data_IF_551792642188
#
_entry.id   IF_551792642188
#
_cell.length_a   1.000
_cell.length_b   1.000
_cell.length_c   1.000
_cell.angle_alpha   90.00
_cell.angle_beta   90.00
_cell.angle_gamma   90.00
#
_symmetry.space_group_name_H-M   'P 1'
#
loop_
_entity.id
_entity.type
_entity.pdbx_description
1 polymer ?
#
# COMPACT_ATOMS: atom_id res chain seq x y z
N UNK A 1 -17.45 -16.54 -38.10
CA UNK A 1 -17.04 -14.69 -38.65
C UNK A 1 -17.96 -14.06 -37.82
N UNK A 2 -17.88 -13.52 -36.72
CA UNK A 2 -18.44 -12.66 -35.77
C UNK A 2 -19.07 -11.27 -36.62
N UNK A 3 -20.26 -11.02 -36.56
CA UNK A 3 -20.15 -9.73 -37.41
C UNK A 3 -20.49 -8.58 -36.60
N UNK A 4 -19.70 -7.44 -36.54
CA UNK A 4 -19.18 -6.81 -35.39
C UNK A 4 -20.41 -5.85 -35.01
N UNK A 5 -21.81 -5.51 -35.68
CA UNK A 5 -22.43 -5.01 -35.18
C UNK A 5 -22.95 -6.44 -33.91
N UNK A 6 -22.71 -7.34 -34.15
CA UNK A 6 -22.69 -8.38 -32.77
C UNK A 6 -21.92 -8.33 -32.03
N UNK A 7 -21.01 -8.22 -31.95
CA UNK A 7 -19.66 -7.60 -31.07
C UNK A 7 -20.11 -6.47 -30.19
N UNK A 8 -20.45 -5.45 -30.80
CA UNK A 8 -20.58 -4.40 -30.05
C UNK A 8 -22.36 -4.81 -29.20
N UNK A 9 -22.92 -5.52 -29.86
CA UNK A 9 -24.68 -5.87 -28.77
C UNK A 9 -23.83 -6.37 -27.97
N UNK A 10 -22.81 -7.22 -27.80
CA UNK A 10 -22.15 -8.23 -26.39
C UNK A 10 -21.49 -7.62 -25.60
N UNK A 11 -20.72 -6.41 -26.26
CA UNK A 11 -20.38 -5.03 -25.58
C UNK A 11 -21.22 -4.34 -24.92
N UNK A 12 -22.15 -3.92 -25.55
CA UNK A 12 -23.15 -3.20 -24.37
C UNK A 12 -24.01 -3.94 -23.67
N UNK A 13 -24.50 -4.94 -23.94
CA UNK A 13 -25.41 -6.12 -22.65
C UNK A 13 -24.34 -6.17 -21.50
N UNK A 14 -22.85 -6.26 -21.81
CA UNK A 14 -21.80 -6.53 -20.79
C UNK A 14 -21.67 -5.37 -19.74
N UNK A 15 -21.49 -4.41 -20.54
CA UNK A 15 -21.12 -3.30 -19.90
C UNK A 15 -22.20 -2.37 -19.72
N UNK A 16 -23.28 -2.55 -19.90
CA UNK A 16 -24.72 -1.49 -19.20
C UNK A 16 -25.01 -1.18 -18.21
N UNK A 17 -25.07 -2.65 -17.23
CA UNK A 17 -24.77 -2.42 -15.81
C UNK A 17 -23.92 -1.19 -15.13
N UNK A 18 -22.52 -1.97 -15.50
CA UNK A 18 -21.68 -1.13 -14.87
C UNK A 18 -21.53 0.59 -15.20
N UNK A 19 -21.89 0.68 -16.76
CA UNK A 19 -21.98 1.92 -17.18
C UNK A 19 -23.24 2.86 -16.26
N UNK A 20 -24.14 2.41 -16.61
CA UNK A 20 -25.36 2.85 -15.71
C UNK A 20 -25.21 3.25 -14.36
N UNK A 21 -24.28 2.28 -13.44
CA UNK A 21 -24.23 2.69 -12.04
C UNK A 21 -23.40 3.58 -11.67
N UNK A 22 -22.15 4.09 -12.78
CA UNK A 22 -21.72 5.28 -12.42
C UNK A 22 -22.20 6.13 -13.70
N UNK A 23 -23.34 6.59 -13.88
CA UNK A 23 -23.82 7.51 -14.34
C UNK A 23 -24.02 8.03 -15.79
N UNK A 24 -23.56 6.81 -16.56
CA UNK A 24 -23.15 6.70 -17.99
C UNK A 24 -24.28 6.03 -18.89
N UNK A 25 -24.80 6.82 -19.46
CA UNK A 25 -26.22 6.47 -20.57
C UNK A 25 -25.45 6.19 -22.05
N UNK A 26 -25.53 5.03 -22.61
CA UNK A 26 -25.47 4.86 -24.10
C UNK A 26 -26.12 6.08 -24.88
N UNK A 27 -25.38 6.76 -25.76
CA UNK A 27 -25.42 7.79 -26.96
C UNK A 27 -26.08 7.53 -28.11
N UNK A 28 -27.25 7.72 -28.83
CA UNK A 28 -28.37 7.46 -29.76
C UNK A 28 -28.26 8.77 -30.66
N UNK A 29 -27.58 7.90 -31.86
CA UNK A 29 -27.96 8.68 -33.18
C UNK A 29 -29.18 9.42 -33.23
N UNK A 30 -29.75 10.08 -33.51
CA UNK A 30 -31.18 10.68 -34.03
C UNK A 30 -32.01 9.87 -34.42
N UNK A 31 -31.89 9.16 -35.63
CA UNK A 31 -32.31 8.43 -35.91
C UNK A 31 -32.23 6.82 -35.56
N UNK A 32 -31.48 6.23 -34.89
CA UNK A 32 -31.08 5.04 -34.13
C UNK A 32 -32.23 5.01 -32.86
N UNK A 33 -33.13 3.57 -32.52
CA UNK A 33 -33.36 3.24 -31.40
C UNK A 33 -33.31 2.24 -31.00
N UNK A 34 -33.22 1.57 -29.65
CA UNK A 34 -33.83 0.31 -29.33
C UNK A 34 -34.64 -0.38 -29.73
N UNK A 35 -34.41 -1.64 -30.52
CA UNK A 35 -32.79 -2.61 -29.82
C UNK A 35 -31.74 -2.30 -30.66
N UNK A 36 -31.61 -1.48 -31.38
CA UNK A 36 -30.58 -1.24 -32.90
C UNK A 36 -29.52 -0.48 -32.00
N UNK A 37 -28.24 -1.42 -32.43
CA UNK A 37 -27.08 -0.75 -31.66
C UNK A 37 -26.65 0.74 -32.44
N UNK A 38 -26.47 1.44 -31.67
CA UNK A 38 -26.09 2.61 -32.39
C UNK A 38 -24.64 3.01 -32.67
N UNK A 39 -24.23 2.17 -33.90
CA UNK A 39 -22.42 2.02 -34.32
C UNK A 39 -22.40 3.36 -34.93
N UNK A 40 -21.94 4.20 -34.50
CA UNK A 40 -21.48 5.58 -35.50
C UNK A 40 -19.90 4.78 -36.56
N UNK A 41 -19.94 5.99 -37.49
CA UNK A 41 -19.09 5.58 -38.48
C UNK A 41 -18.11 7.03 -38.36
N UNK A 42 -16.55 7.03 -38.70
CA UNK A 42 -15.97 8.03 -38.74
C UNK A 42 -14.71 7.39 -39.92
N UNK A 43 -14.38 7.53 -41.24
CA UNK A 43 -13.59 6.87 -41.85
C UNK A 43 -13.85 5.76 -42.12
N UNK A 44 -12.92 4.55 -41.74
CA UNK A 44 -12.82 3.43 -41.68
C UNK A 44 -13.19 3.07 -40.17
N UNK A 45 -13.33 3.77 -38.78
CA UNK A 45 -13.71 3.36 -37.50
C UNK A 45 -15.30 3.05 -37.39
N UNK A 46 -15.26 2.35 -36.78
CA UNK A 46 -17.04 2.06 -36.30
C UNK A 46 -17.10 2.15 -34.79
N UNK A 47 -18.09 3.34 -34.20
CA UNK A 47 -18.00 2.99 -32.90
C UNK A 47 -19.06 3.29 -32.11
N UNK A 48 -18.85 3.40 -30.63
CA UNK A 48 -20.01 3.59 -29.43
C UNK A 48 -19.33 4.90 -28.83
N UNK A 49 -20.72 5.83 -28.05
CA UNK A 49 -20.46 6.85 -27.28
C UNK A 49 -21.06 6.59 -26.09
N UNK A 50 -20.66 6.26 -24.57
CA UNK A 50 -21.55 6.60 -23.67
C UNK A 50 -20.90 8.19 -23.19
N UNK A 51 -22.56 8.45 -22.75
CA UNK A 51 -21.88 10.22 -21.83
C UNK A 51 -22.17 10.07 -20.36
N UNK A 52 -22.32 10.82 -19.73
CA UNK A 52 -22.38 10.78 -18.17
C UNK A 52 -21.91 12.32 -17.59
N UNK A 53 -22.58 12.27 -16.81
CA UNK A 53 -22.07 13.71 -15.62
C UNK A 53 -20.44 13.82 -15.41
N UNK A 54 -20.03 12.43 -15.73
CA UNK A 54 -18.34 12.34 -15.07
C UNK A 54 -17.63 12.83 -16.27
N UNK A 55 -17.93 12.51 -17.88
CA UNK A 55 -17.26 12.42 -18.70
C UNK A 55 -17.71 11.66 -20.02
N UNK A 56 -16.57 11.31 -20.88
CA UNK A 56 -17.71 10.28 -22.23
C UNK A 56 -16.39 9.08 -22.04
N UNK A 57 -16.95 8.14 -22.27
CA UNK A 57 -16.68 7.16 -23.09
C UNK A 57 -16.27 6.43 -24.45
N UNK A 58 -15.79 5.79 -25.37
CA UNK A 58 -15.66 5.79 -26.49
C UNK A 58 -15.54 4.40 -26.99
N UNK A 59 -15.65 3.63 -27.43
CA UNK A 59 -15.15 2.28 -27.54
C UNK A 59 -15.12 2.09 -29.37
N UNK A 60 -14.23 1.71 -30.07
CA UNK A 60 -14.14 1.97 -31.74
C UNK A 60 -13.47 0.69 -31.84
N UNK A 61 -13.66 0.56 -33.10
CA UNK A 61 -13.64 -0.94 -33.64
C UNK A 61 -12.44 0.05 -34.92
N UNK A 62 -11.13 -0.36 -35.53
CA UNK A 62 -10.64 0.13 -36.47
C UNK A 62 -9.30 -1.00 -36.54
N UNK A 63 -9.14 -1.08 -37.74
CA UNK A 63 -8.12 -2.21 -38.52
C UNK A 63 -7.84 -3.14 -37.33
N UNK A 64 -9.00 -3.71 -37.13
CA UNK A 64 -8.94 -5.04 -36.46
C UNK A 64 -8.38 -4.77 -35.04
N UNK A 65 -8.80 -3.83 -34.59
CA UNK A 65 -8.02 -3.27 -32.95
C UNK A 65 -9.65 -2.88 -32.57
N UNK A 66 -9.93 -3.53 -31.36
CA UNK A 66 -11.11 -2.37 -30.49
C UNK A 66 -10.04 -2.14 -29.39
N UNK A 67 -10.68 -0.64 -29.72
CA UNK A 67 -9.75 0.75 -28.68
C UNK A 67 -11.00 1.05 -27.48
N UNK A 68 -10.52 1.38 -25.98
CA UNK A 68 -11.38 2.26 -25.18
C UNK A 68 -10.43 3.13 -24.75
N UNK A 69 -11.17 4.62 -25.43
CA UNK A 69 -11.22 5.49 -25.07
C UNK A 69 -11.78 6.63 -24.24
N UNK A 70 -11.64 7.70 -23.00
CA UNK A 70 -12.17 8.16 -21.67
C UNK A 70 -11.61 9.61 -21.83
N UNK A 71 -12.33 10.45 -21.38
CA UNK A 71 -12.08 11.63 -21.35
C UNK A 71 -13.02 12.14 -20.02
N UNK A 72 -12.56 12.91 -19.45
CA UNK A 72 -13.06 13.48 -17.98
C UNK A 72 -14.42 14.51 -18.45
N UNK A 73 -15.71 15.17 -17.26
CA UNK A 73 -15.96 16.45 -17.89
C UNK A 73 -15.24 17.78 -18.00
N UNK A 74 -14.21 17.56 -17.28
CA UNK A 74 -13.44 19.07 -17.45
C UNK A 74 -12.48 19.45 -18.63
N UNK A 75 -12.85 18.13 -19.50
CA UNK A 75 -11.80 18.01 -20.77
C UNK A 75 -12.85 18.59 -21.90
N UNK A 76 -12.54 20.03 -22.05
CA UNK A 76 -13.62 20.94 -23.41
C UNK A 76 -12.91 19.98 -24.12
N UNK A 77 -12.50 18.98 -24.81
CA UNK A 77 -11.69 18.67 -26.34
C UNK A 77 -12.92 17.91 -26.74
N UNK A 78 -12.90 17.67 -28.14
CA UNK A 78 -13.44 17.66 -28.88
C UNK A 78 -13.24 15.61 -28.79
N UNK A 79 -14.67 15.17 -28.87
CA UNK A 79 -14.86 13.50 -29.49
C UNK A 79 -13.21 12.83 -29.84
N UNK A 80 -12.88 13.34 -30.61
CA UNK A 80 -11.32 13.14 -31.81
C UNK A 80 -10.14 13.32 -30.46
N UNK A 81 -10.24 14.10 -28.97
CA UNK A 81 -8.91 14.29 -28.52
C UNK A 81 -9.29 12.97 -27.31
N UNK A 82 -9.53 12.59 -27.08
CA UNK A 82 -10.08 11.54 -25.56
C UNK A 82 -8.95 10.76 -25.35
N UNK A 83 -8.06 10.38 -24.06
CA UNK A 83 -7.14 9.59 -24.09
C UNK A 83 -7.86 8.07 -23.98
N UNK A 84 -6.64 7.55 -25.07
CA UNK A 84 -6.76 6.11 -24.94
C UNK A 84 -6.37 5.08 -23.87
N UNK A 85 -7.75 4.52 -23.30
CA UNK A 85 -7.03 3.87 -22.05
C UNK A 85 -6.97 2.65 -22.13
N UNK A 86 -7.50 2.02 -23.03
CA UNK A 86 -6.73 0.63 -23.73
C UNK A 86 -6.98 0.42 -24.66
N UNK A 87 -6.39 -0.98 -25.58
CA UNK A 87 -6.31 -1.17 -26.55
C UNK A 87 -5.51 -2.57 -26.91
N UNK A 88 -6.69 -3.53 -27.56
CA UNK A 88 -6.83 -4.98 -27.90
C UNK A 88 -7.17 -5.50 -29.53
N UNK A 89 -6.38 -6.41 -29.55
CA UNK A 89 -6.54 -6.98 -30.90
C UNK A 89 -7.49 -7.61 -31.20
N UNK A 90 -8.94 -7.58 -32.39
CA UNK A 90 -10.00 -8.46 -32.42
C UNK A 90 -10.57 -8.92 -33.93
N UNK A 91 -9.80 -9.97 -34.04
CA UNK A 91 -9.90 -10.34 -35.46
C UNK A 91 -11.49 -11.04 -35.57
N UNK A 92 -12.42 -10.80 -35.63
CA UNK A 92 -13.84 -11.11 -36.35
C UNK A 92 -13.71 -12.54 -36.74
N UNK A 93 -12.86 -13.03 -37.27
CA UNK A 93 -12.99 -14.21 -38.04
C UNK A 93 -12.41 -15.11 -37.05
N UNK A 94 -11.41 -14.91 -36.09
CA UNK A 94 -10.72 -15.92 -35.32
C UNK A 94 -11.43 -16.24 -34.04
N UNK A 95 -12.38 -15.01 -33.32
CA UNK A 95 -12.68 -14.78 -31.70
C UNK A 95 -13.84 -15.07 -31.43
N UNK A 96 -14.39 -15.68 -30.68
CA UNK A 96 -15.25 -16.19 -30.11
C UNK A 96 -15.96 -15.20 -28.90
N UNK A 97 -17.21 -15.49 -28.35
CA UNK A 97 -17.67 -15.11 -27.11
C UNK A 97 -16.84 -14.82 -26.09
N UNK A 98 -16.52 -16.02 -25.97
CA UNK A 98 -15.54 -15.99 -24.34
C UNK A 98 -14.13 -15.18 -24.89
N UNK A 99 -14.16 -15.03 -25.97
CA UNK A 99 -13.04 -14.05 -25.97
C UNK A 99 -13.21 -12.77 -25.74
N UNK A 100 -14.15 -12.07 -26.23
CA UNK A 100 -15.15 -10.97 -26.16
C UNK A 100 -15.46 -10.84 -24.45
N UNK A 101 -16.03 -11.76 -23.94
CA UNK A 101 -16.11 -11.58 -22.43
C UNK A 101 -14.62 -10.72 -21.83
N UNK A 102 -13.66 -11.71 -22.41
CA UNK A 102 -12.16 -11.04 -21.98
C UNK A 102 -11.78 -10.22 -21.99
N UNK A 103 -12.03 -9.41 -22.99
CA UNK A 103 -11.80 -7.79 -23.37
C UNK A 103 -12.93 -6.86 -22.64
N UNK A 104 -14.13 -7.43 -22.24
CA UNK A 104 -14.93 -6.13 -22.31
C UNK A 104 -14.97 -6.46 -20.55
N UNK A 105 -14.04 -7.54 -19.92
CA UNK A 105 -14.08 -7.29 -18.68
C UNK A 105 -13.35 -6.53 -18.04
N UNK A 106 -12.03 -6.74 -18.95
CA UNK A 106 -10.67 -5.78 -19.41
C UNK A 106 -11.15 -4.62 -19.38
N UNK A 107 -12.08 -3.97 -20.61
CA UNK A 107 -12.41 -2.36 -20.62
C UNK A 107 -13.24 -1.86 -19.43
N UNK A 108 -14.30 -2.70 -18.77
CA UNK A 108 -14.82 -2.58 -17.61
C UNK A 108 -14.07 -1.90 -16.51
N UNK A 109 -13.13 -3.06 -16.20
CA UNK A 109 -12.21 -2.70 -14.83
C UNK A 109 -11.65 -1.60 -15.31
N UNK A 110 -10.98 -0.76 -16.79
CA UNK A 110 -10.27 0.40 -17.27
C UNK A 110 -11.49 1.28 -17.03
N UNK A 111 -12.48 0.97 -17.42
CA UNK A 111 -13.30 2.38 -17.19
C UNK A 111 -13.78 2.73 -15.44
N UNK A 112 -13.91 1.08 -15.00
CA UNK A 112 -14.14 1.47 -13.41
C UNK A 112 -12.61 2.08 -12.71
N UNK A 113 -11.86 1.85 -13.09
CA UNK A 113 -10.54 2.72 -12.61
C UNK A 113 -10.30 3.49 -13.36
N UNK A 114 -10.96 4.38 -14.09
CA UNK A 114 -10.89 6.02 -14.43
C UNK A 114 -12.23 6.60 -13.85
N UNK A 115 -13.30 6.16 -14.40
CA UNK A 115 -14.92 6.76 -13.78
C UNK A 115 -15.67 6.10 -12.53
N UNK A 116 -14.62 5.44 -11.94
CA UNK A 116 -14.46 4.99 -10.75
C UNK A 116 -14.97 5.84 -9.89
N UNK A 117 -16.02 6.28 -8.95
CA UNK A 117 -15.78 6.65 -7.21
C UNK A 117 -15.09 5.29 -7.43
N UNK A 118 -13.18 5.98 -6.98
CA UNK A 118 -12.25 5.03 -6.54
C UNK A 118 -13.26 5.06 -5.27
N UNK A 119 -13.86 3.26 -5.15
CA UNK A 119 -14.59 3.62 -3.43
C UNK A 119 -13.44 4.01 -2.39
N UNK A 120 -14.09 5.01 -2.26
CA UNK A 120 -14.34 5.52 -1.03
C UNK A 120 -15.21 4.83 -0.53
N UNK A 121 -14.71 3.99 0.20
CA UNK A 121 -15.26 3.78 1.42
C UNK A 121 -15.15 4.72 2.43
N UNK A 122 -16.02 5.65 2.55
CA UNK A 122 -16.60 6.54 2.97
C UNK A 122 -16.33 5.61 4.17
N UNK A 123 -14.92 5.97 5.07
CA UNK A 123 -14.56 5.36 6.55
C UNK A 123 -13.24 4.63 5.96
N UNK A 124 -12.47 4.17 4.52
CA UNK A 124 -11.18 3.82 4.84
C UNK A 124 -9.89 5.35 4.87
N UNK A 125 -9.46 5.58 5.65
CA UNK A 125 -8.22 6.00 5.97
C UNK A 125 -7.32 5.97 4.90
N UNK A 126 -7.35 7.05 4.23
CA UNK A 126 -6.13 7.15 3.45
C UNK A 126 -4.73 7.15 4.22
N UNK A 127 -4.39 5.31 3.64
CA UNK A 127 -2.98 5.22 4.37
C UNK A 127 -1.91 6.05 4.10
N UNK A 128 -1.54 6.49 5.19
CA UNK A 128 -0.15 7.35 5.18
C UNK A 128 1.03 6.50 4.10
N UNK A 129 1.78 7.92 3.14
CA UNK A 129 2.34 7.68 2.41
C UNK A 129 4.08 7.10 2.89
N UNK A 130 4.20 5.97 2.08
CA UNK A 130 5.48 5.28 3.27
C UNK A 130 6.94 6.61 2.44
N UNK A 131 7.78 6.45 2.84
CA UNK A 131 9.27 7.31 2.27
C UNK A 131 9.64 6.54 1.13
N UNK A 132 9.51 6.74 -0.47
CA UNK A 132 10.41 6.05 -1.48
C UNK A 132 11.91 5.81 -0.93
N UNK A 133 12.57 4.90 -1.62
CA UNK A 133 13.61 4.32 -1.71
C UNK A 133 14.39 5.09 -2.40
N UNK A 134 14.08 6.24 -3.18
CA UNK A 134 14.73 7.33 -3.90
C UNK A 134 15.17 8.25 -2.63
N UNK A 135 13.91 8.84 -2.14
CA UNK A 135 14.00 9.87 -0.96
C UNK A 135 15.10 9.55 0.17
N UNK A 136 14.86 8.38 0.53
CA UNK A 136 15.81 7.60 1.48
C UNK A 136 17.35 7.66 0.90
N UNK A 137 17.91 7.18 -0.47
CA UNK A 137 18.85 7.11 -0.29
C UNK A 137 19.47 8.58 -1.28
N UNK A 138 18.48 9.42 -1.23
CA UNK A 138 19.46 10.66 -1.49
C UNK A 138 19.67 11.39 -0.01
N UNK A 139 19.06 11.01 1.02
CA UNK A 139 19.10 11.82 1.94
C UNK A 139 17.91 12.83 2.68
N UNK A 140 16.98 13.17 1.30
CA UNK A 140 15.91 13.75 1.23
C UNK A 140 14.78 13.47 2.19
N UNK A 141 14.50 12.47 2.76
CA UNK A 141 13.77 11.71 3.98
C UNK A 141 14.61 10.54 4.44
N UNK A 142 14.40 10.59 5.70
CA UNK A 142 15.11 8.76 6.52
C UNK A 142 13.63 8.22 6.44
N UNK A 143 14.11 6.56 6.25
CA UNK A 143 12.59 6.10 6.70
C UNK A 143 12.37 5.86 8.12
N UNK A 144 10.85 6.10 8.24
CA UNK A 144 9.90 6.14 9.22
C UNK A 144 9.64 5.06 9.68
N UNK A 145 8.67 4.76 10.99
CA UNK A 145 7.82 3.62 11.91
C UNK A 145 6.96 3.16 10.31
N UNK A 146 6.10 3.94 9.57
CA UNK A 146 5.23 3.59 8.94
C UNK A 146 5.59 2.98 7.84
N UNK A 147 6.68 3.00 6.80
CA UNK A 147 7.48 2.98 5.98
C UNK A 147 8.04 1.74 6.47
N UNK A 148 8.60 1.10 7.59
CA UNK A 148 8.45 -0.16 8.42
C UNK A 148 7.70 -1.17 8.26
N UNK A 149 6.21 -0.34 8.66
CA UNK A 149 5.01 -1.43 9.08
C UNK A 149 4.59 -1.50 7.44
N UNK A 150 4.87 -0.68 6.16
CA UNK A 150 4.56 -0.75 4.94
C UNK A 150 5.26 -1.68 4.24
N UNK A 151 6.63 -2.05 3.98
CA UNK A 151 7.46 -2.77 3.23
C UNK A 151 7.68 -3.96 4.22
N UNK A 152 7.04 -4.39 5.37
CA UNK A 152 7.33 -5.42 6.31
C UNK A 152 5.63 -6.51 5.89
N UNK A 153 4.70 -5.65 5.85
CA UNK A 153 3.55 -6.54 5.30
C UNK A 153 3.62 -6.58 3.48
N UNK A 154 4.35 -6.04 3.06
CA UNK A 154 4.92 -6.34 2.11
C UNK A 154 5.36 -7.87 1.68
N UNK A 155 5.98 -7.89 2.86
CA UNK A 155 6.74 -9.37 3.06
C UNK A 155 5.83 -10.65 3.35
N UNK A 156 4.98 -10.42 4.78
CA UNK A 156 4.25 -10.90 5.21
C UNK A 156 2.62 -10.14 5.36
N UNK A 157 2.24 -10.54 3.84
CA UNK A 157 0.83 -10.26 3.82
C UNK A 157 -0.63 -10.57 4.53
N UNK A 158 -0.35 -11.61 4.95
CA UNK A 158 -1.50 -11.83 6.16
C UNK A 158 -0.93 -10.76 7.24
N UNK A 159 -0.76 -10.08 7.60
CA UNK A 159 -1.15 -8.52 8.69
C UNK A 159 -1.78 -7.63 7.76
N UNK A 160 -1.62 -7.62 6.58
CA UNK A 160 -2.00 -6.51 5.72
C UNK A 160 -3.58 -5.53 6.46
N UNK A 161 -4.22 -6.50 7.11
CA UNK A 161 -5.53 -6.26 7.94
C UNK A 161 -5.18 -5.64 9.01
N UNK A 162 -4.33 -6.42 9.81
CA UNK A 162 -4.18 -5.69 10.93
C UNK A 162 -3.16 -4.50 10.87
N UNK A 163 -2.63 -3.99 10.12
CA UNK A 163 -2.01 -2.95 9.77
C UNK A 163 -2.59 -1.74 9.45
N UNK A 164 -3.78 -1.76 8.82
CA UNK A 164 -4.81 -1.43 8.53
C UNK A 164 -5.72 -0.97 9.87
N UNK A 165 -6.06 -1.93 10.54
CA UNK A 165 -6.72 -1.77 11.37
C UNK A 165 -6.40 -0.68 12.81
N UNK A 166 -4.74 -1.03 12.71
CA UNK A 166 -3.90 -0.21 13.40
C UNK A 166 -4.14 1.19 13.37
N UNK A 167 -3.33 1.32 11.89
CA UNK A 167 -3.84 2.91 11.37
C UNK A 167 -5.30 3.39 11.51
N UNK A 168 -6.00 3.06 11.48
CA UNK A 168 -7.76 3.17 11.32
C UNK A 168 -7.96 3.66 12.97
N UNK A 169 -7.45 2.44 13.73
CA UNK A 169 -8.03 2.93 15.54
C UNK A 169 -6.76 4.16 16.08
N UNK A 170 -5.97 4.29 15.44
CA UNK A 170 -5.04 5.51 16.06
C UNK A 170 -4.95 6.85 15.21
N UNK A 171 -4.89 6.50 13.69
CA UNK A 171 -5.47 7.93 13.23
C UNK A 171 -3.72 8.10 12.60
N UNK A 172 -2.68 7.12 12.91
CA UNK A 172 -1.53 7.23 12.51
C UNK A 172 -1.03 5.63 12.68
N UNK A 173 0.43 5.04 12.25
CA UNK A 173 0.29 4.42 12.51
C UNK A 173 1.07 3.92 13.68
N UNK A 174 0.85 3.14 14.33
CA UNK A 174 1.23 2.70 16.26
C UNK A 174 2.18 1.69 15.73
N UNK A 175 3.67 1.69 15.49
CA UNK A 175 4.51 0.68 15.08
C UNK A 175 4.64 -0.29 16.40
N UNK A 176 4.68 0.24 17.64
CA UNK A 176 5.32 -0.79 18.95
C UNK A 176 4.22 -1.51 18.81
N UNK A 177 2.95 -1.29 18.96
CA UNK A 177 1.72 -2.36 19.33
C UNK A 177 1.87 -3.38 17.95
N UNK A 178 1.70 -2.56 16.94
CA UNK A 178 1.80 -3.65 15.62
C UNK A 178 2.42 -4.55 15.32
N UNK A 179 4.26 -4.09 16.42
CA UNK A 179 5.34 -5.26 16.43
C UNK A 179 5.22 -6.46 17.10
N UNK A 180 4.74 -5.69 18.29
CA UNK A 180 4.56 -6.10 20.06
C UNK A 180 3.55 -7.42 19.49
N UNK A 181 2.09 -6.93 18.81
CA UNK A 181 0.92 -8.36 18.36
C UNK A 181 1.30 -9.18 17.79
N UNK A 182 1.91 -8.40 16.95
CA UNK A 182 1.69 -9.05 14.91
C UNK A 182 3.14 -9.95 14.43
N UNK A 183 3.70 -8.48 14.32
CA UNK A 183 5.48 -8.37 13.67
C UNK A 183 6.60 -9.60 14.26
N UNK A 184 6.53 -9.41 15.90
CA UNK A 184 7.21 -9.93 16.17
C UNK A 184 7.38 -11.87 16.14
N UNK A 185 5.71 -12.08 16.27
CA UNK A 185 6.12 -13.59 16.05
C UNK A 185 6.00 -14.04 14.30
N UNK A 186 5.90 -13.50 13.75
CA UNK A 186 6.22 -13.42 12.09
C UNK A 186 7.80 -13.19 12.05
N UNK A 187 8.67 -12.44 12.60
CA UNK A 187 9.87 -12.55 12.84
C UNK A 187 10.32 -13.78 13.47
N UNK A 188 10.27 -13.75 14.12
CA UNK A 188 10.77 -14.92 15.43
C UNK A 188 10.10 -16.45 14.44
N UNK A 189 9.39 -17.14 13.76
CA UNK A 189 8.54 -17.68 12.95
C UNK A 189 9.47 -17.75 11.79
N UNK A 190 9.79 -16.68 11.36
CA UNK A 190 10.79 -16.91 9.97
C UNK A 190 12.27 -17.39 10.24
N UNK A 191 12.33 -16.82 11.13
CA UNK A 191 14.40 -17.27 11.79
C UNK A 191 14.05 -18.56 12.29
N UNK A 192 13.06 -19.14 13.41
CA UNK A 192 12.67 -20.44 13.69
C UNK A 192 12.76 -21.13 12.20
N UNK A 193 12.21 -21.04 11.15
CA UNK A 193 11.80 -22.05 10.23
C UNK A 193 13.07 -22.23 9.41
N UNK A 194 14.36 -20.90 9.58
CA UNK A 194 15.30 -21.15 9.06
C UNK A 194 15.24 -21.66 6.82
N UNK A 195 14.29 -20.85 6.94
CA UNK A 195 14.59 -21.03 5.38
C UNK A 195 15.61 -19.81 4.89
N UNK A 196 16.48 -19.51 4.18
CA UNK A 196 17.50 -18.90 3.93
C UNK A 196 17.15 -17.99 3.53
N UNK A 197 15.42 -18.28 2.32
CA UNK A 197 15.16 -16.94 1.29
C UNK A 197 14.76 -16.07 2.24
N UNK A 198 13.53 -16.89 3.16
CA UNK A 198 12.97 -15.83 3.93
C UNK A 198 13.69 -14.94 4.97
N UNK A 199 14.72 -15.69 5.53
CA UNK A 199 15.84 -14.80 6.12
C UNK A 199 16.40 -14.02 6.05
N UNK A 200 17.07 -13.90 4.51
CA UNK A 200 17.60 -13.09 3.84
C UNK A 200 16.93 -11.87 3.30
N UNK A 201 15.53 -11.80 2.94
CA UNK A 201 14.08 -11.11 2.30
C UNK A 201 13.78 -10.32 3.99
N UNK A 202 13.79 -10.84 4.77
CA UNK A 202 13.53 -10.20 5.95
C UNK A 202 14.72 -9.14 6.75
N UNK A 203 15.76 -10.05 6.87
CA UNK A 203 17.00 -9.02 6.87
C UNK A 203 17.53 -7.81 5.71
N UNK A 204 17.34 -8.34 4.64
CA UNK A 204 17.89 -6.94 3.56
C UNK A 204 17.13 -5.73 3.69
N UNK A 205 15.12 -6.37 4.23
CA UNK A 205 14.40 -5.28 4.39
C UNK A 205 14.89 -4.52 6.51
N UNK A 206 14.89 -5.31 7.04
CA UNK A 206 15.49 -4.67 8.07
C UNK A 206 17.01 -3.69 8.03
N UNK A 207 18.03 -4.60 7.18
CA UNK A 207 19.17 -3.62 7.23
C UNK A 207 18.74 -2.38 6.32
N UNK A 208 17.94 -2.24 5.27
CA UNK A 208 17.91 -1.25 4.51
C UNK A 208 17.47 -0.04 5.46
N UNK A 209 15.97 -0.53 6.01
CA UNK A 209 15.04 0.35 6.90
C UNK A 209 16.25 1.29 7.66
N UNK A 210 16.95 0.60 8.37
CA UNK A 210 17.64 1.31 9.63
C UNK A 210 18.86 1.53 9.40
N UNK A 211 19.56 1.28 7.98
CA UNK A 211 20.94 2.35 7.73
C UNK A 211 20.29 3.46 7.43
N UNK A 212 19.15 3.71 6.39
CA UNK A 212 18.39 5.13 6.01
C UNK A 212 16.97 5.70 6.89
N UNK A 213 17.32 5.16 8.36
CA UNK A 213 16.12 5.49 9.30
C UNK A 213 16.28 6.44 10.06
N UNK A 214 15.34 6.88 10.53
CA UNK A 214 14.94 7.62 11.92
C UNK A 214 15.69 6.84 12.85
N UNK A 215 15.87 8.09 14.30
CA UNK A 215 16.55 7.27 15.40
C UNK A 215 15.46 6.68 16.01
N UNK A 216 14.28 6.70 15.82
CA UNK A 216 13.30 6.24 16.45
C UNK A 216 12.65 4.55 15.26
N UNK A 217 13.10 4.75 14.14
CA UNK A 217 12.78 3.54 13.43
C UNK A 217 13.98 2.75 13.82
N UNK A 218 15.26 3.30 14.08
CA UNK A 218 16.37 2.36 14.57
C UNK A 218 16.07 1.44 15.53
N UNK A 219 15.48 2.44 16.80
CA UNK A 219 15.27 1.68 17.78
C UNK A 219 14.00 1.06 18.25
N UNK A 220 13.05 1.00 17.13
CA UNK A 220 11.81 -0.07 17.03
C UNK A 220 13.00 -1.16 16.29
N UNK A 221 13.67 -1.36 15.38
CA UNK A 221 14.31 -2.48 15.00
C UNK A 221 14.83 -2.85 15.99
N UNK A 222 15.71 -2.44 16.21
CA UNK A 222 16.93 -3.19 17.59
C UNK A 222 16.43 -3.35 18.44
N UNK A 223 15.43 -2.41 19.16
CA UNK A 223 14.94 -2.83 20.73
C UNK A 223 13.93 -3.74 20.77
N UNK A 224 12.76 -3.21 19.62
CA UNK A 224 11.87 -3.82 19.69
C UNK A 224 11.16 -4.99 19.01
N UNK A 225 12.10 -4.94 17.77
CA UNK A 225 12.11 -6.26 17.05
C UNK A 225 12.65 -7.86 17.19
N UNK A 226 14.26 -6.88 16.96
CA UNK A 226 15.19 -7.79 16.93
C UNK A 226 15.79 -8.40 18.75
N UNK A 227 15.32 -7.14 19.33
CA UNK A 227 15.90 -7.01 20.69
C UNK A 227 14.95 -8.29 21.64
N UNK A 228 13.98 -8.82 20.96
CA UNK A 228 13.28 -9.65 21.31
C UNK A 228 14.50 -11.21 21.21
N UNK A 229 15.30 -11.52 20.75
CA UNK A 229 15.90 -12.23 20.67
C UNK A 229 17.21 -12.70 22.18
N UNK A 230 16.67 -11.32 22.63
CA UNK A 230 17.30 -11.75 24.07
C UNK A 230 16.39 -13.11 25.00
N UNK A 231 15.27 -13.88 24.73
CA UNK A 231 14.54 -14.76 25.55
C UNK A 231 15.36 -15.92 24.74
N UNK A 232 15.81 -15.97 23.24
CA UNK A 232 16.48 -17.26 22.53
C UNK A 232 17.76 -17.34 21.75
N UNK A 233 18.71 -16.37 23.06
CA UNK A 233 20.21 -16.28 22.15
C UNK A 233 20.70 -17.12 21.14
N UNK A 234 20.46 -18.85 21.00
CA UNK A 234 20.99 -19.52 19.76
C UNK A 234 20.49 -18.96 18.68
N UNK A 235 19.11 -18.34 18.66
CA UNK A 235 18.61 -17.73 17.18
C UNK A 235 19.29 -16.49 16.64
N UNK A 236 19.87 -15.44 17.85
CA UNK A 236 20.77 -14.38 17.59
C UNK A 236 21.76 -14.73 16.45
N UNK A 237 22.92 -15.74 17.35
CA UNK A 237 24.15 -15.73 16.66
C UNK A 237 23.40 -16.76 15.13
N UNK A 238 22.59 -17.42 14.99
CA UNK A 238 22.54 -18.17 13.96
C UNK A 238 22.08 -16.76 12.48
N UNK A 239 21.42 -15.26 12.84
CA UNK A 239 20.96 -14.43 12.03
C UNK A 239 21.92 -13.16 12.26
N UNK A 240 22.82 -13.53 12.88
CA UNK A 240 23.81 -12.33 12.79
C UNK A 240 24.66 -12.39 11.59
N UNK A 241 24.68 -13.19 10.91
CA UNK A 241 25.59 -12.92 9.62
C UNK A 241 24.62 -12.10 8.82
N UNK A 242 23.09 -12.11 8.82
CA UNK A 242 22.46 -11.46 7.97
C UNK A 242 22.02 -10.24 8.42
N UNK A 243 22.59 -9.54 9.37
CA UNK A 243 22.49 -8.12 9.70
C UNK A 243 23.79 -7.27 9.10
N UNK A 244 23.82 -6.22 8.86
CA UNK A 244 24.75 -4.84 9.03
C UNK A 244 25.38 -4.97 9.68
N UNK A 245 26.84 -4.88 9.60
CA UNK A 245 27.86 -4.27 11.13
C UNK A 245 26.63 -3.65 12.17
N UNK A 246 26.37 -2.50 11.37
CA UNK A 246 25.97 -1.47 12.45
C UNK A 246 24.49 -2.03 13.27
N UNK A 247 23.94 -2.71 12.53
CA UNK A 247 22.51 -3.68 13.36
C UNK A 247 22.77 -4.41 14.08
N UNK A 248 24.13 -5.63 13.76
CA UNK A 248 24.67 -6.75 14.57
C UNK A 248 25.08 -6.04 15.57
N UNK A 249 25.68 -5.19 15.61
CA UNK A 249 26.47 -4.25 16.63
C UNK A 249 25.76 -3.86 17.46
N UNK A 250 24.53 -3.43 17.73
CA UNK A 250 23.30 -1.99 18.08
C UNK A 250 22.58 -3.53 18.90
N UNK A 251 22.08 -4.75 18.15
CA UNK A 251 21.56 -5.49 18.78
C UNK A 251 22.00 -6.51 19.73
N UNK A 252 22.84 -6.42 19.26
CA UNK A 252 23.89 -7.48 20.21
C UNK A 252 24.12 -6.47 21.57
N UNK A 253 24.63 -5.24 21.97
CA UNK A 253 24.28 -4.55 23.04
C UNK A 253 22.96 -4.75 23.62
N UNK A 254 22.13 -4.27 22.88
CA UNK A 254 20.62 -4.25 23.47
C UNK A 254 20.10 -5.67 23.89
N UNK A 255 20.48 -6.93 23.31
CA UNK A 255 20.48 -8.67 23.95
C UNK A 255 21.28 -8.27 24.97
N UNK A 256 22.62 -7.98 24.65
CA UNK A 256 22.74 -8.20 26.66
C UNK A 256 22.69 -7.51 27.75
N UNK A 257 22.12 -5.97 27.40
CA UNK A 257 21.58 -5.29 28.42
C UNK A 257 20.29 -6.31 28.64
N UNK A 258 19.25 -6.72 28.24
CA UNK A 258 18.24 -7.29 27.96
C UNK A 258 18.31 -8.84 29.05
N UNK A 259 19.34 -8.96 28.51
CA UNK A 259 19.35 -10.37 29.49
C UNK A 259 20.69 -10.02 31.05
N UNK A 260 20.85 -9.21 30.94
CA UNK A 260 21.45 -8.70 32.35
C UNK A 260 20.44 -8.57 33.51
N UNK A 261 20.69 -8.20 34.67
CA UNK A 261 20.04 -7.92 35.50
C UNK A 261 19.87 -7.29 36.12
N UNK A 262 20.21 -6.19 35.63
CA UNK A 262 19.94 -4.33 35.72
C UNK A 262 18.87 -4.71 34.59
N UNK A 263 18.75 -4.87 33.54
CA UNK A 263 17.19 -4.84 32.64
C UNK A 263 16.13 -5.37 33.87
N UNK A 264 16.18 -6.90 34.24
CA UNK A 264 15.04 -7.10 35.09
C UNK A 264 14.75 -6.36 35.96
N UNK A 265 15.62 -5.71 36.78
CA UNK A 265 15.40 -4.69 37.68
C UNK A 265 14.72 -3.32 37.32
N UNK A 266 14.83 -2.99 36.14
CA UNK A 266 14.59 -1.75 35.37
C UNK A 266 13.25 -2.38 35.31
N UNK A 267 12.69 -3.52 34.36
CA UNK A 267 11.43 -3.70 34.16
C UNK A 267 10.31 -3.87 35.08
N UNK A 268 10.80 -4.59 36.19
CA UNK A 268 9.84 -4.49 37.61
C UNK A 268 9.69 -2.94 38.19
N UNK A 269 10.57 -2.24 38.15
CA UNK A 269 10.37 -1.02 38.13
C UNK A 269 9.37 -0.01 37.65
N UNK A 270 9.41 -0.82 35.99
CA UNK A 270 8.37 0.29 35.22
C UNK A 270 6.97 -0.53 35.40
N UNK A 271 7.29 -2.02 36.00
CA UNK A 271 5.73 -2.29 36.23
C UNK A 271 5.29 -1.74 37.50
N UNK A 272 6.15 -1.52 38.31
CA UNK A 272 5.54 -1.54 39.67
C UNK A 272 6.55 0.25 40.16
N UNK A 273 6.30 0.98 39.97
CA UNK A 273 6.80 2.58 40.20
C UNK A 273 7.05 2.98 41.35
N UNK A 274 8.26 3.02 42.23
CA UNK A 274 8.20 3.89 43.54
C UNK A 274 7.21 4.92 43.29
N UNK A 275 7.33 5.07 44.67
CA UNK A 275 6.12 6.18 45.12
C UNK A 275 7.03 7.42 44.50
N UNK A 276 6.88 8.37 44.19
CA UNK A 276 6.65 9.51 43.89
C UNK A 276 7.69 9.90 45.37
N UNK A 277 9.02 10.52 45.12
CA UNK A 277 9.53 11.55 46.34
C UNK A 277 10.15 13.11 45.67
N UNK A 278 9.32 13.90 46.12
CA UNK A 278 9.96 15.00 46.14
C UNK A 278 11.18 15.36 46.07
N UNK A 279 11.79 16.28 45.29
CA UNK A 279 12.60 15.75 46.04
C UNK A 279 13.81 17.22 46.72
N UNK A 280 14.79 16.48 47.13
CA UNK A 280 15.10 16.65 48.94
C UNK A 280 15.67 18.66 48.58
N UNK A 281 15.20 19.45 49.37
CA UNK A 281 15.06 20.91 49.28
C UNK A 281 16.71 20.83 49.66
N UNK A 282 17.12 21.49 48.71
CA UNK A 282 18.67 21.68 48.95
C UNK A 282 19.03 22.24 50.02
N UNK A 283 19.65 22.15 50.63
CA UNK A 283 20.34 22.93 52.17
C UNK A 283 20.87 23.72 51.25
N UNK A 284 20.86 24.77 52.03
CA UNK A 284 21.49 25.92 51.91
C UNK A 284 22.76 25.57 52.39
N UNK A 285 23.86 26.07 51.16
CA UNK A 285 25.02 25.23 51.71
C UNK A 285 25.31 26.66 53.15
N UNK A 286 26.42 25.82 53.90
CA UNK A 286 27.00 26.30 55.15
C UNK A 286 27.28 27.92 54.91
N UNK A 287 27.78 28.07 53.74
CA UNK A 287 28.89 29.31 53.02
C UNK A 287 27.59 30.18 52.89
N UNK A 288 26.71 29.55 52.17
CA UNK A 288 25.34 31.19 52.45
C UNK A 288 24.72 30.90 53.71
N UNK A 289 24.77 30.66 54.15
CA UNK A 289 24.45 31.13 55.76
C UNK A 289 25.52 32.05 56.39
N UNK A 290 26.52 31.65 56.16
CA UNK A 290 27.82 32.76 57.26
C UNK A 290 27.88 33.76 56.01
N UNK A 291 27.64 33.68 55.14
CA UNK A 291 27.62 34.89 54.06
C UNK A 291 26.18 35.91 54.25
N UNK A 292 25.28 35.26 55.07
CA UNK A 292 23.82 35.83 55.46
C UNK A 292 22.74 36.06 53.84
N UNK A 293 23.17 35.29 53.21
CA UNK A 293 22.68 35.52 51.87
C UNK A 293 21.18 33.85 51.57
#
# INVERSE_FOLDING_TARGET
>A
MLELSYAFNLIIKSLESRMKEHGFSLDYPDEVRPPEVPLMQEGKSRYIIYRGQKGRVKIEYSEEKLALYLADADDESADSDMTRASLTLLELDTYDERDLRYIFDEFAETFENFFGVKKTQAGKLKLPTPVSKNAAKTGALSYDPLTLGNRFVGIYQEFKDDYRDNIEKYGEFLAEEFFIEYGNKAVLATIKGNDKIKIRKLFNLLNEIYEDGTNETQSLIAVTILGELYKEPELFERVRENMSDILAGTVEQVVKYLSSGKSKGARIRLKNPPAYRPPKKKKESSLMKMMGM
#
